data_IF_910979109865
#
_entry.id   IF_910979109865
#
_cell.length_a   1.000
_cell.length_b   1.000
_cell.length_c   1.000
_cell.angle_alpha   90.00
_cell.angle_beta   90.00
_cell.angle_gamma   90.00
#
_symmetry.space_group_name_H-M   'P 1'
#
loop_
_entity.id
_entity.type
_entity.pdbx_description
1 polymer ?
#
# COMPACT_ATOMS: atom_id res chain seq x y z
N UNK A 1 -13.60 23.65 -6.35
CA UNK A 1 -13.70 22.42 -4.87
C UNK A 1 -11.78 22.86 -4.80
N UNK A 2 -11.25 23.26 -3.57
CA UNK A 2 -9.88 24.31 -3.04
C UNK A 2 -9.08 23.00 -3.11
N UNK A 3 -8.14 23.22 -3.92
CA UNK A 3 -6.77 22.30 -3.77
C UNK A 3 -6.47 21.90 -2.03
N UNK A 4 -6.03 21.10 -1.70
CA UNK A 4 -6.10 20.57 -0.17
C UNK A 4 -4.19 20.66 -0.06
N UNK A 5 -4.04 22.31 0.82
CA UNK A 5 -2.50 22.34 1.16
C UNK A 5 -2.20 21.16 2.23
N UNK A 6 -1.22 20.29 1.66
CA UNK A 6 -0.03 19.18 2.76
C UNK A 6 0.25 20.58 3.55
N UNK A 7 0.23 20.43 5.07
CA UNK A 7 0.81 20.98 6.44
C UNK A 7 1.41 19.59 7.12
N UNK A 8 0.66 18.58 7.43
CA UNK A 8 1.45 17.76 8.13
C UNK A 8 1.16 16.39 7.38
N UNK A 9 2.08 15.28 7.67
CA UNK A 9 2.14 14.19 7.00
C UNK A 9 2.47 12.95 8.69
N UNK A 10 2.32 11.61 8.16
CA UNK A 10 2.16 10.97 9.04
C UNK A 10 2.90 10.11 8.17
N UNK A 11 4.21 9.57 8.62
CA UNK A 11 4.84 8.64 7.87
C UNK A 11 4.95 7.44 8.63
N UNK A 12 4.66 6.19 8.51
CA UNK A 12 5.37 5.05 8.89
C UNK A 12 4.93 3.79 8.08
N UNK A 13 6.14 3.70 7.49
CA UNK A 13 6.84 2.72 6.50
C UNK A 13 7.77 1.08 7.38
N UNK A 14 7.57 0.20 6.43
CA UNK A 14 8.56 -0.83 6.67
C UNK A 14 9.49 -0.38 5.90
N UNK A 15 9.25 -0.49 4.23
CA UNK A 15 10.22 -0.57 3.49
C UNK A 15 10.48 1.29 3.55
N UNK A 16 11.97 1.63 3.92
CA UNK A 16 12.19 2.91 3.66
C UNK A 16 12.95 3.37 2.52
N UNK A 17 13.01 2.58 1.20
CA UNK A 17 13.29 3.14 -0.11
C UNK A 17 12.92 4.60 -0.47
N UNK A 18 13.49 5.17 -0.81
CA UNK A 18 13.65 7.10 -0.89
C UNK A 18 12.76 7.65 0.44
N UNK A 19 12.71 7.18 1.62
CA UNK A 19 12.03 8.11 2.20
C UNK A 19 12.18 9.00 3.01
N UNK A 20 14.17 9.14 3.35
CA UNK A 20 14.50 10.10 3.53
C UNK A 20 14.73 11.28 2.92
N UNK A 21 15.02 11.11 1.02
CA UNK A 21 15.03 12.28 0.90
C UNK A 21 13.72 12.84 0.13
N UNK A 22 12.77 12.18 0.18
CA UNK A 22 10.96 12.30 -0.03
C UNK A 22 10.95 13.59 1.59
N UNK A 23 11.36 13.15 2.53
CA UNK A 23 10.87 13.47 3.58
C UNK A 23 11.38 14.88 4.12
N UNK A 24 13.15 15.23 3.75
CA UNK A 24 13.70 16.22 3.17
C UNK A 24 13.08 17.40 2.43
N UNK A 25 12.20 16.69 0.85
CA UNK A 25 11.76 17.61 0.34
C UNK A 25 10.35 18.04 1.13
N UNK A 26 9.59 16.98 1.36
CA UNK A 26 7.93 17.77 2.34
C UNK A 26 8.75 18.82 3.41
N UNK A 27 9.60 18.71 4.09
CA UNK A 27 10.40 19.65 5.18
C UNK A 27 10.75 20.79 4.37
N UNK A 28 11.03 21.07 3.25
CA UNK A 28 11.43 21.87 2.31
C UNK A 28 9.79 22.72 2.21
N UNK A 29 9.10 22.06 1.96
CA UNK A 29 7.90 22.54 1.93
C UNK A 29 6.80 23.01 3.24
N UNK A 30 8.19 22.58 4.53
CA UNK A 30 6.95 23.48 5.12
C UNK A 30 6.25 22.64 6.11
N UNK A 31 6.33 21.44 5.56
CA UNK A 31 5.29 19.94 6.13
C UNK A 31 5.52 19.31 7.51
N UNK A 32 5.26 20.01 8.36
CA UNK A 32 5.35 19.22 9.40
C UNK A 32 5.21 17.61 9.63
N UNK A 33 6.34 16.86 9.99
CA UNK A 33 6.70 15.50 9.59
C UNK A 33 6.08 14.92 10.99
N UNK A 34 5.18 13.19 11.28
CA UNK A 34 4.50 12.47 12.48
C UNK A 34 4.84 10.92 11.92
N UNK A 35 5.76 10.81 12.67
CA UNK A 35 6.37 9.42 12.37
C UNK A 35 6.09 8.69 13.79
N UNK A 36 6.12 7.21 13.80
CA UNK A 36 6.27 6.30 14.76
C UNK A 36 7.62 4.95 14.63
N UNK A 37 8.10 4.35 15.52
CA UNK A 37 9.09 3.26 15.85
C UNK A 37 10.00 3.39 14.80
N UNK A 38 10.32 2.46 14.30
CA UNK A 38 11.91 2.74 13.05
C UNK A 38 11.86 3.39 12.39
N UNK A 39 10.72 4.32 11.76
CA UNK A 39 10.61 5.55 10.73
C UNK A 39 10.72 6.81 11.47
N UNK A 40 10.32 6.79 12.62
CA UNK A 40 10.32 8.16 13.38
C UNK A 40 12.39 8.21 13.51
N UNK A 41 12.93 6.71 13.94
CA UNK A 41 14.58 6.99 14.39
C UNK A 41 14.97 7.07 13.10
N UNK A 42 14.81 6.54 11.92
CA UNK A 42 15.19 7.20 10.64
C UNK A 42 15.12 8.55 10.35
N UNK A 43 14.14 8.88 10.28
CA UNK A 43 13.72 10.46 10.16
C UNK A 43 14.78 11.48 11.40
N UNK A 44 14.68 10.98 12.02
CA UNK A 44 15.24 11.96 13.51
C UNK A 44 16.79 11.28 13.15
N UNK A 45 17.59 10.46 12.51
CA UNK A 45 18.66 10.42 12.45
C UNK A 45 19.55 11.26 11.08
N UNK A 46 18.58 11.39 10.16
CA UNK A 46 19.05 12.08 9.41
C UNK A 46 18.87 13.67 9.35
N UNK A 47 18.68 14.26 10.86
CA UNK A 47 18.32 15.44 10.75
C UNK A 47 17.08 16.25 10.67
N UNK A 48 15.88 15.25 10.90
CA UNK A 48 14.66 15.89 10.70
C UNK A 48 13.88 16.25 11.33
N UNK A 49 13.05 17.60 11.41
CA UNK A 49 12.47 17.81 13.06
C UNK A 49 11.45 16.61 12.56
N UNK A 50 10.96 16.17 13.41
CA UNK A 50 9.81 15.03 14.01
C UNK A 50 9.33 14.50 14.75
N UNK A 51 7.89 14.44 15.00
CA UNK A 51 7.14 14.23 16.32
C UNK A 51 6.43 12.99 15.97
N UNK A 52 6.45 12.34 17.32
CA UNK A 52 6.68 10.94 17.39
C UNK A 52 4.97 11.27 17.29
N UNK A 53 4.29 10.03 16.80
CA UNK A 53 2.71 9.53 17.37
C UNK A 53 2.61 9.24 18.72
N UNK A 54 3.33 8.94 19.69
CA UNK A 54 3.29 9.07 21.04
C UNK A 54 3.03 10.34 21.81
N UNK A 55 3.62 11.06 21.14
CA UNK A 55 3.38 13.01 21.40
C UNK A 55 2.11 12.80 21.35
N UNK A 56 2.09 12.98 19.67
CA UNK A 56 0.12 13.61 19.29
C UNK A 56 -0.72 13.01 20.15
N UNK A 57 -0.82 11.73 20.65
CA UNK A 57 -1.85 10.93 20.99
C UNK A 57 -1.51 11.15 22.67
N UNK A 58 -0.65 11.23 23.06
CA UNK A 58 -0.54 11.27 24.22
C UNK A 58 -0.66 10.00 25.19
N UNK A 59 -0.10 8.66 24.65
CA UNK A 59 -0.44 7.09 24.27
C UNK A 59 0.50 6.50 24.22
N UNK A 60 1.77 5.48 24.81
CA UNK A 60 2.74 4.93 24.89
C UNK A 60 2.34 3.81 23.48
N UNK A 61 3.67 3.24 22.78
CA UNK A 61 3.41 1.97 22.08
C UNK A 61 2.83 0.95 23.19
N UNK A 62 2.03 -0.16 22.77
CA UNK A 62 1.79 -1.32 23.63
C UNK A 62 1.42 -2.47 22.80
N UNK A 63 1.38 -3.58 23.75
CA UNK A 63 1.87 -4.98 23.13
C UNK A 63 2.58 -5.21 21.80
N UNK A 64 3.13 -4.80 22.48
CA UNK A 64 4.48 -5.28 21.49
C UNK A 64 4.61 -4.48 19.95
N UNK A 65 4.11 -3.24 20.40
CA UNK A 65 3.61 -2.43 18.70
C UNK A 65 2.46 -2.84 18.28
N UNK A 66 1.57 -3.99 18.44
CA UNK A 66 0.32 -3.78 17.94
C UNK A 66 -1.15 -2.57 18.18
N UNK A 67 -0.51 -2.23 19.04
CA UNK A 67 -1.17 -0.44 19.23
C UNK A 67 -0.37 0.78 19.39
N UNK A 68 -0.26 1.05 18.34
CA UNK A 68 0.90 2.08 18.40
C UNK A 68 -0.18 3.88 17.69
N UNK A 69 -0.86 3.30 16.58
CA UNK A 69 -1.18 4.25 15.52
C UNK A 69 -3.37 4.04 15.60
N UNK A 70 -4.02 2.97 16.30
CA UNK A 70 -5.30 3.38 16.40
C UNK A 70 -5.86 3.57 17.76
N UNK A 71 -5.70 5.18 17.26
CA UNK A 71 -5.98 6.14 17.99
C UNK A 71 -6.82 7.71 17.88
N UNK A 72 -8.65 7.80 18.40
CA UNK A 72 -9.13 8.84 18.01
C UNK A 72 -8.38 10.32 17.59
N UNK A 73 -7.19 10.28 18.05
CA UNK A 73 -6.07 11.53 17.65
C UNK A 73 -5.46 11.39 16.54
N UNK A 74 -5.18 10.10 15.67
CA UNK A 74 -4.16 9.53 14.27
C UNK A 74 -6.05 9.45 13.41
N UNK A 75 -6.38 8.43 13.52
CA UNK A 75 -7.61 8.55 12.91
C UNK A 75 -9.19 9.70 12.72
N UNK A 76 -8.94 10.49 13.78
CA UNK A 76 -10.14 11.61 13.55
C UNK A 76 -8.68 13.08 12.77
N UNK A 77 -7.91 12.75 12.73
CA UNK A 77 -6.75 13.95 11.58
C UNK A 77 -7.02 13.57 10.66
N UNK A 78 -7.41 11.93 10.21
CA UNK A 78 -7.67 11.55 8.70
C UNK A 78 -8.99 11.62 8.15
N UNK A 79 -9.80 11.52 8.81
CA UNK A 79 -11.35 11.21 8.76
C UNK A 79 -11.90 12.62 8.95
N UNK A 80 -11.85 13.19 9.57
CA UNK A 80 -12.63 14.82 9.88
C UNK A 80 -12.69 15.25 8.27
N UNK A 81 -14.21 15.80 8.08
CA UNK A 81 -14.21 15.93 6.93
C UNK A 81 -14.25 17.87 7.12
N UNK A 82 -13.66 18.26 6.23
CA UNK A 82 -12.58 19.74 6.56
C UNK A 82 -13.48 20.35 6.13
N UNK A 83 -13.70 21.71 6.96
CA UNK A 83 -15.17 22.63 6.81
C UNK A 83 -16.73 22.18 6.79
N UNK A 84 -16.41 20.99 7.72
CA UNK A 84 -18.07 20.63 8.39
C UNK A 84 -18.11 20.84 9.70
N UNK A 85 -18.82 22.27 9.87
CA UNK A 85 -18.64 22.69 11.40
C UNK A 85 -18.91 21.83 12.76
N UNK A 86 -19.31 20.58 12.59
CA UNK A 86 -19.66 19.96 13.87
C UNK A 86 -18.09 18.42 13.82
N UNK A 87 -17.90 18.87 12.56
CA UNK A 87 -16.21 18.16 12.49
C UNK A 87 -15.62 18.91 12.89
N UNK A 88 -14.84 19.96 12.98
CA UNK A 88 -14.11 20.84 13.02
C UNK A 88 -14.23 21.44 14.52
N UNK A 89 -15.32 21.48 15.49
CA UNK A 89 -15.85 21.88 16.40
C UNK A 89 -15.44 20.47 17.28
N UNK A 90 -15.36 19.30 16.90
CA UNK A 90 -14.96 17.76 17.50
C UNK A 90 -13.63 18.04 17.44
N UNK A 91 -13.22 18.27 16.36
CA UNK A 91 -11.64 18.23 16.19
C UNK A 91 -10.84 19.41 17.19
N UNK A 92 -11.20 20.57 17.49
CA UNK A 92 -11.23 21.69 18.14
C UNK A 92 -11.05 21.25 19.40
N UNK A 93 -12.51 20.43 20.07
CA UNK A 93 -12.53 20.19 21.68
C UNK A 93 -11.75 19.05 21.97
N UNK A 94 -11.01 18.43 20.62
CA UNK A 94 -10.78 17.25 21.43
C UNK A 94 -9.07 17.18 21.35
N UNK A 95 -8.65 18.16 20.71
CA UNK A 95 -7.11 18.49 20.47
C UNK A 95 -6.53 17.80 18.99
N UNK A 96 -7.63 17.42 18.10
CA UNK A 96 -7.39 16.30 16.86
C UNK A 96 -6.65 17.40 15.76
N UNK A 97 -5.31 17.33 15.95
CA UNK A 97 -5.02 17.76 14.72
C UNK A 97 -5.51 17.19 13.30
N UNK A 98 -5.01 18.02 11.86
CA UNK A 98 -5.46 17.49 10.61
C UNK A 98 -4.38 16.82 10.07
N UNK A 99 -4.02 15.67 9.64
CA UNK A 99 -3.33 14.97 8.65
C UNK A 99 -3.89 14.62 7.06
N UNK A 100 -2.73 15.83 6.42
CA UNK A 100 -3.01 16.14 5.24
C UNK A 100 -2.59 14.92 4.06
N UNK A 101 -1.46 13.97 4.27
CA UNK A 101 -0.58 13.33 3.63
C UNK A 101 -0.33 12.38 5.24
N UNK A 102 -0.97 10.61 4.19
CA UNK A 102 -0.21 9.83 5.08
C UNK A 102 0.56 8.80 4.05
N UNK A 103 1.55 8.32 4.34
CA UNK A 103 2.41 7.38 3.66
C UNK A 103 2.82 6.09 4.95
N UNK A 104 2.36 5.22 3.89
CA UNK A 104 2.10 4.11 4.77
C UNK A 104 2.36 2.70 3.69
N UNK A 105 3.26 2.00 3.86
CA UNK A 105 3.42 0.94 3.22
C UNK A 105 3.20 -0.52 4.24
N UNK A 106 2.69 -1.02 3.51
CA UNK A 106 1.95 -2.57 4.71
C UNK A 106 3.51 -3.53 4.94
N UNK A 107 3.61 -4.29 5.97
CA UNK A 107 4.49 -5.40 5.78
C UNK A 107 3.95 -6.41 4.99
N UNK A 108 5.77 -6.54 4.62
CA UNK A 108 5.31 -7.73 3.22
C UNK A 108 5.06 -9.21 3.96
N UNK A 109 4.07 -9.70 4.63
CA UNK A 109 3.01 -10.54 4.91
C UNK A 109 3.56 -11.88 3.87
N UNK A 110 3.48 -11.39 2.40
CA UNK A 110 3.42 -12.04 1.50
C UNK A 110 5.15 -12.32 1.33
N UNK A 111 5.83 -11.74 1.69
CA UNK A 111 7.47 -12.41 2.02
C UNK A 111 7.32 -13.42 2.80
N UNK A 112 7.04 -12.48 4.25
CA UNK A 112 6.69 -13.56 5.35
C UNK A 112 6.58 -15.43 4.83
N UNK A 113 5.33 -15.24 4.31
CA UNK A 113 4.71 -16.29 3.82
C UNK A 113 5.95 -17.58 2.92
N UNK A 114 6.35 -16.52 1.76
CA UNK A 114 7.32 -16.82 0.85
C UNK A 114 8.49 -17.83 1.30
N UNK A 115 8.94 -17.25 2.73
CA UNK A 115 9.84 -17.54 3.65
C UNK A 115 9.89 -18.84 4.36
N UNK A 116 8.23 -19.15 4.25
CA UNK A 116 8.06 -20.46 4.96
C UNK A 116 7.88 -20.51 6.39
N UNK A 117 7.76 -19.26 6.99
CA UNK A 117 7.67 -18.55 8.47
C UNK A 117 6.82 -19.68 9.13
N UNK A 118 6.65 -19.79 10.43
CA UNK A 118 5.82 -20.59 11.22
C UNK A 118 4.50 -19.52 11.32
N UNK A 119 3.40 -20.94 11.95
CA UNK A 119 2.27 -20.08 11.80
C UNK A 119 2.42 -18.75 12.57
N UNK A 120 3.19 -18.72 14.06
CA UNK A 120 2.76 -17.76 14.97
C UNK A 120 3.26 -16.55 14.27
N UNK A 121 4.60 -16.83 13.81
CA UNK A 121 5.28 -15.48 12.68
C UNK A 121 4.37 -15.29 11.84
N UNK A 122 4.19 -15.54 10.97
CA UNK A 122 2.81 -15.30 9.67
C UNK A 122 2.11 -14.66 10.53
N UNK A 123 1.18 -15.12 11.95
CA UNK A 123 0.50 -14.03 12.23
C UNK A 123 0.70 -12.69 12.92
N UNK A 124 1.66 -12.87 13.41
CA UNK A 124 2.95 -11.90 13.48
C UNK A 124 2.82 -10.54 12.79
N UNK A 125 3.43 -11.02 11.47
CA UNK A 125 2.72 -9.84 10.45
C UNK A 125 1.71 -9.56 9.69
N UNK A 126 0.50 -10.08 10.63
CA UNK A 126 -1.02 -9.22 9.96
C UNK A 126 -1.21 -8.35 10.63
N UNK A 127 -0.55 -6.86 9.57
CA UNK A 127 -0.55 -5.84 9.69
C UNK A 127 -2.09 -5.28 10.13
N UNK A 128 -2.42 -4.62 11.33
CA UNK A 128 -4.03 -3.96 11.31
C UNK A 128 -3.86 -2.29 11.66
N UNK A 129 -2.66 -1.87 12.00
CA UNK A 129 -2.82 -0.19 11.81
C UNK A 129 -2.66 -0.27 10.54
N UNK A 130 -1.93 -0.82 9.69
CA UNK A 130 -1.74 -0.05 8.37
C UNK A 130 -3.06 0.10 7.54
N UNK A 131 -3.23 -0.96 7.39
CA UNK A 131 -4.58 -0.79 6.99
C UNK A 131 -5.96 -0.35 6.99
N UNK A 132 -5.71 0.13 8.50
CA UNK A 132 -6.54 0.73 9.40
C UNK A 132 -6.68 2.17 8.47
N UNK A 133 -5.39 2.99 8.91
CA UNK A 133 -4.47 4.42 8.41
C UNK A 133 -5.48 4.02 7.08
N UNK A 134 -4.46 3.51 6.26
CA UNK A 134 -4.77 3.54 4.60
C UNK A 134 -6.38 3.70 4.24
N UNK A 135 -6.94 2.94 4.68
CA UNK A 135 -8.51 2.90 4.72
C UNK A 135 -9.22 4.47 4.80
N UNK A 136 -8.71 4.92 6.01
CA UNK A 136 -9.26 5.76 6.97
C UNK A 136 -8.66 7.33 5.88
N UNK A 137 -7.38 7.28 5.12
CA UNK A 137 -6.99 8.27 4.68
C UNK A 137 -7.78 8.10 3.07
N UNK A 138 -7.62 7.28 2.92
CA UNK A 138 -8.38 7.06 1.14
C UNK A 138 -9.89 7.02 1.23
N UNK A 139 -10.59 7.02 2.63
CA UNK A 139 -12.40 7.11 2.71
C UNK A 139 -12.12 8.69 2.74
N UNK A 140 -11.56 9.65 3.16
CA UNK A 140 -11.32 10.94 3.27
C UNK A 140 -10.89 11.75 1.68
N UNK A 141 -10.19 11.17 0.81
CA UNK A 141 -9.37 11.42 -0.05
C UNK A 141 -9.87 13.12 -0.52
N UNK A 142 -11.36 13.16 -0.03
CA UNK A 142 -11.45 15.07 -1.04
C UNK A 142 -10.44 15.90 0.02
N UNK A 143 -9.47 15.37 1.22
CA UNK A 143 -9.01 16.12 2.20
C UNK A 143 -7.04 15.38 2.38
N UNK A 144 -7.01 13.65 2.04
CA UNK A 144 -5.94 13.62 2.70
C UNK A 144 -5.52 13.08 1.38
N UNK A 145 -4.51 13.00 1.28
CA UNK A 145 -3.49 11.74 0.12
C UNK A 145 -3.15 11.32 0.97
N UNK A 146 -3.35 10.02 0.50
CA UNK A 146 -2.52 8.59 0.74
C UNK A 146 -1.58 8.07 -0.50
N UNK A 147 -0.57 7.16 0.23
CA UNK A 147 0.72 6.82 -0.34
C UNK A 147 1.17 5.55 0.21
N UNK A 148 0.95 4.52 -0.96
CA UNK A 148 1.19 3.42 -0.25
C UNK A 148 2.31 2.49 -0.42
N UNK A 149 3.20 3.30 -1.91
CA UNK A 149 4.30 2.99 -2.38
C UNK A 149 5.64 4.33 -2.61
N UNK A 150 6.86 4.03 -2.64
CA UNK A 150 7.78 4.58 -2.84
C UNK A 150 7.91 5.41 -4.12
N UNK A 151 7.30 4.24 -5.14
CA UNK A 151 7.09 4.89 -6.64
C UNK A 151 6.47 5.95 -6.53
N UNK A 152 5.58 6.54 -5.84
CA UNK A 152 4.52 7.58 -6.39
C UNK A 152 5.43 8.82 -5.45
N UNK A 153 6.34 8.87 -4.50
CA UNK A 153 6.91 9.93 -3.82
C UNK A 153 7.55 11.06 -4.70
N UNK A 154 7.84 10.95 -5.61
CA UNK A 154 7.99 11.97 -6.83
C UNK A 154 6.96 12.72 -7.28
N UNK A 155 5.89 12.00 -7.65
CA UNK A 155 4.45 12.57 -8.04
C UNK A 155 4.15 13.30 -6.84
N UNK A 156 3.91 12.96 -5.76
CA UNK A 156 3.54 13.76 -4.64
C UNK A 156 4.32 15.39 -4.14
N UNK A 157 5.66 15.05 -4.58
CA UNK A 157 6.66 16.27 -4.62
C UNK A 157 6.09 17.49 -5.93
N UNK A 158 6.20 16.76 -7.11
CA UNK A 158 5.89 17.24 -8.20
C UNK A 158 4.09 17.83 -8.27
N UNK A 159 3.19 17.02 -7.80
CA UNK A 159 1.65 17.50 -7.31
C UNK A 159 2.09 18.68 -6.45
N UNK A 160 2.58 18.66 -5.31
CA UNK A 160 2.79 20.26 -4.75
C UNK A 160 3.91 21.56 -5.23
N UNK A 161 4.77 20.81 -5.64
CA UNK A 161 5.59 21.84 -6.43
C UNK A 161 4.87 22.50 -7.57
N UNK A 162 3.51 22.08 -8.05
CA UNK A 162 2.62 22.84 -9.49
C UNK A 162 1.56 23.98 -8.55
N UNK A 163 1.35 22.88 -7.74
CA UNK A 163 0.12 23.52 -7.14
C UNK A 163 0.10 24.50 -5.54
N UNK A 164 1.30 25.04 -5.42
CA UNK A 164 1.79 25.79 -4.02
C UNK A 164 1.96 24.79 -2.86
N UNK A 165 2.01 23.92 -2.46
CA UNK A 165 2.37 22.91 -1.69
C UNK A 165 0.92 22.04 -1.50
N UNK A 166 -0.28 22.19 -2.28
CA UNK A 166 -1.30 20.94 -2.32
C UNK A 166 -1.27 20.35 -3.68
N UNK A 167 -2.17 19.36 -3.25
CA UNK A 167 -2.54 17.82 -4.46
C UNK A 167 -3.86 18.25 -4.60
N UNK A 168 -3.98 18.06 -6.17
CA UNK A 168 -5.39 17.94 -7.08
C UNK A 168 -5.93 17.07 -6.16
N UNK A 169 -7.47 17.02 -6.65
CA UNK A 169 -8.31 15.69 -6.06
C UNK A 169 -7.90 14.93 -6.92
N UNK A 170 -8.00 14.87 -8.15
CA UNK A 170 -8.02 13.80 -9.15
C UNK A 170 -7.19 12.99 -9.05
N UNK A 171 -5.16 13.72 -8.42
CA UNK A 171 -4.52 12.71 -7.75
C UNK A 171 -5.05 12.09 -6.40
N UNK A 172 -5.63 12.24 -5.72
CA UNK A 172 -5.62 12.10 -4.38
C UNK A 172 -7.24 10.70 -4.66
N UNK A 173 -7.73 11.23 -5.63
CA UNK A 173 -8.49 9.80 -6.01
C UNK A 173 -8.41 8.99 -6.41
N UNK A 174 -7.17 9.11 -7.34
CA UNK A 174 -5.86 7.75 -7.98
C UNK A 174 -5.36 6.91 -6.97
N UNK A 175 -4.52 8.08 -6.13
CA UNK A 175 -4.24 7.34 -4.94
C UNK A 175 -4.87 6.69 -3.92
N UNK A 176 -6.09 7.14 -3.55
CA UNK A 176 -7.01 6.37 -3.17
C UNK A 176 -7.73 4.94 -3.69
N UNK A 177 -7.71 4.62 -4.86
CA UNK A 177 -8.26 4.02 -5.90
C UNK A 177 -6.93 2.76 -5.36
N UNK A 178 -6.11 3.14 -5.77
CA UNK A 178 -4.55 2.33 -5.37
C UNK A 178 -4.34 2.00 -4.45
N UNK A 179 -4.57 2.56 -3.35
CA UNK A 179 -4.51 2.29 -1.63
C UNK A 179 -6.06 1.09 -1.65
N UNK A 180 -7.12 1.48 -2.00
CA UNK A 180 -8.01 0.37 -1.54
C UNK A 180 -7.65 -0.82 -2.57
N UNK A 181 -7.09 -0.54 -3.26
CA UNK A 181 -6.59 -1.71 -4.19
C UNK A 181 -5.70 -2.84 -3.44
N UNK A 182 -4.47 -1.97 -2.91
CA UNK A 182 -3.62 -3.25 -2.59
C UNK A 182 -4.27 -3.32 -1.42
N UNK A 183 -5.05 -2.86 -0.57
CA UNK A 183 -5.38 -3.20 0.40
C UNK A 183 -6.16 -4.74 0.01
N UNK A 184 -7.14 -4.72 -0.83
CA UNK A 184 -7.25 -5.89 -1.31
C UNK A 184 -6.44 -6.83 -1.85
N UNK A 185 -5.59 -6.66 -2.44
CA UNK A 185 -4.84 -7.62 -2.50
C UNK A 185 -3.89 -8.17 -1.38
N UNK A 186 -3.88 -7.55 -0.24
CA UNK A 186 -3.21 -7.77 1.50
C UNK A 186 -3.91 -8.98 1.73
N UNK A 187 -4.89 -8.23 2.28
CA UNK A 187 -6.28 -8.94 2.51
C UNK A 187 -6.81 -10.64 1.58
N UNK A 188 -6.73 -10.59 0.19
CA UNK A 188 -6.70 -11.91 -0.22
C UNK A 188 -5.33 -12.65 0.06
N UNK A 189 -4.16 -12.04 0.47
CA UNK A 189 -3.19 -12.96 0.66
C UNK A 189 -2.92 -13.74 1.67
N UNK A 190 -3.60 -12.71 3.04
CA UNK A 190 -4.12 -13.42 4.32
C UNK A 190 -5.01 -14.44 4.40
N UNK A 191 -6.22 -14.15 3.61
CA UNK A 191 -7.24 -15.23 4.01
C UNK A 191 -6.81 -16.27 2.77
N UNK A 192 -5.98 -16.09 1.94
CA UNK A 192 -5.31 -17.27 0.93
C UNK A 192 -4.66 -18.00 1.80
N UNK A 193 -3.44 -17.75 2.50
CA UNK A 193 -2.50 -18.21 3.37
C UNK A 193 -3.79 -19.27 4.80
N UNK A 194 -4.51 -18.29 5.18
CA UNK A 194 -5.22 -19.27 6.34
C UNK A 194 -6.16 -20.49 5.43
N UNK A 195 -6.58 -20.35 4.39
CA UNK A 195 -6.96 -21.76 3.44
C UNK A 195 -6.35 -22.45 2.93
N UNK A 196 -5.07 -22.56 3.28
CA UNK A 196 -3.52 -23.38 2.72
C UNK A 196 -3.44 -23.89 4.21
N UNK A 197 -3.18 -23.41 5.63
CA UNK A 197 -3.26 -23.47 6.71
C UNK A 197 -4.26 -24.50 7.22
N UNK A 198 -5.20 -24.06 7.05
CA UNK A 198 -6.32 -25.08 7.33
C UNK A 198 -6.68 -26.07 6.42
N UNK A 199 -6.20 -26.67 5.25
CA UNK A 199 -6.34 -27.18 4.61
C UNK A 199 -7.51 -27.45 3.98
N UNK A 200 -7.92 -26.38 3.60
CA UNK A 200 -9.36 -26.19 2.83
C UNK A 200 -9.15 -25.39 1.47
N UNK A 201 -9.56 -26.68 0.53
CA UNK A 201 -9.38 -26.40 -1.08
C UNK A 201 -10.88 -25.67 -1.42
N UNK A 202 -11.59 -25.22 -0.84
CA UNK A 202 -13.00 -24.48 -1.03
C UNK A 202 -13.17 -23.65 -0.25
N UNK A 203 -12.53 -22.83 0.51
CA UNK A 203 -13.00 -21.91 1.57
C UNK A 203 -14.26 -21.62 1.01
N UNK A 204 -15.45 -20.77 1.87
CA UNK A 204 -16.47 -20.28 1.74
C UNK A 204 -16.52 -19.02 1.23
N UNK A 205 -15.45 -18.26 1.65
CA UNK A 205 -14.61 -17.16 0.85
C UNK A 205 -13.44 -16.94 0.03
N UNK A 206 -13.84 -16.91 -1.34
CA UNK A 206 -11.92 -16.84 -2.24
C UNK A 206 -11.69 -15.13 -2.28
N UNK A 207 -10.83 -14.79 -2.50
CA UNK A 207 -10.06 -13.76 -2.66
C UNK A 207 -9.18 -13.81 -3.94
N UNK A 208 -9.05 -12.91 -4.76
CA UNK A 208 -7.99 -12.99 -5.97
C UNK A 208 -7.57 -11.41 -5.97
N UNK A 209 -6.17 -11.13 -5.71
CA UNK A 209 -5.51 -9.83 -5.86
C UNK A 209 -4.13 -10.42 -6.43
N UNK A 210 -3.92 -9.47 -7.08
CA UNK A 210 -2.48 -9.03 -7.60
C UNK A 210 -1.85 -7.50 -8.24
N UNK A 211 -1.52 -7.76 -8.32
CA UNK A 211 -0.67 -6.20 -9.20
C UNK A 211 -0.54 -6.16 -10.32
N UNK A 212 -0.58 -5.01 -11.33
CA UNK A 212 -0.64 -4.88 -12.73
C UNK A 212 1.03 -5.71 -13.13
N UNK A 213 1.13 -6.45 -13.94
CA UNK A 213 2.06 -7.18 -14.29
C UNK A 213 2.32 -6.57 -15.79
N UNK A 214 1.52 -6.13 -16.37
CA UNK A 214 1.62 -5.43 -18.14
C UNK A 214 0.13 -5.19 -18.65
N UNK A 215 0.07 -3.99 -18.99
CA UNK A 215 -1.20 -3.58 -19.84
C UNK A 215 -0.60 -4.93 -21.56
N UNK A 216 -1.84 -5.05 -21.57
CA UNK A 216 -1.78 -5.40 -23.08
C UNK A 216 -2.16 -4.67 -24.09
N UNK A 217 -2.39 -4.86 -25.91
CA UNK A 217 -2.22 -4.48 -26.62
C UNK A 217 -3.61 -4.36 -26.86
N UNK A 218 -4.43 -5.49 -26.71
CA UNK A 218 -5.56 -5.88 -26.82
C UNK A 218 -5.81 -7.37 -26.10
N UNK A 219 -6.96 -8.22 -26.08
CA UNK A 219 -7.21 -9.15 -25.86
C UNK A 219 -7.23 -10.29 -26.73
N UNK A 220 -8.30 -10.57 -26.91
CA UNK A 220 -8.33 -12.10 -27.53
C UNK A 220 -8.35 -11.38 -29.13
N UNK A 221 -9.08 -10.43 -29.63
CA UNK A 221 -9.21 -10.12 -30.40
C UNK A 221 -8.69 -8.21 -29.86
N UNK A 222 -8.67 -7.77 -31.00
CA UNK A 222 -8.48 -6.32 -31.63
C UNK A 222 -8.95 -5.12 -30.56
N UNK A 223 -10.78 -5.15 -30.67
CA UNK A 223 -11.93 -4.67 -29.94
C UNK A 223 -11.46 -4.90 -28.33
N UNK A 224 -11.34 -5.63 -28.02
CA UNK A 224 -10.95 -6.03 -26.55
C UNK A 224 -9.73 -5.32 -25.58
N UNK A 225 -10.12 -4.62 -24.90
CA UNK A 225 -8.98 -4.59 -23.90
C UNK A 225 -8.33 -5.79 -22.34
N UNK A 226 -7.26 -5.50 -22.30
CA UNK A 226 -6.71 -6.69 -21.47
C UNK A 226 -5.32 -6.31 -20.78
N UNK A 227 -5.34 -6.77 -19.92
CA UNK A 227 -3.84 -6.86 -19.08
C UNK A 227 -3.91 -8.15 -18.54
N UNK A 228 -2.27 -8.13 -17.73
CA UNK A 228 -2.09 -9.11 -16.94
C UNK A 228 -1.65 -8.61 -15.34
N UNK A 229 -2.59 -9.55 -14.45
CA UNK A 229 -1.80 -9.52 -13.06
C UNK A 229 -1.11 -10.28 -12.24
N UNK A 230 -0.43 -10.39 -11.83
CA UNK A 230 0.14 -11.05 -10.93
C UNK A 230 0.59 -11.22 -9.31
N UNK A 231 -0.29 -12.26 -9.17
CA UNK A 231 -0.54 -12.13 -7.50
C UNK A 231 0.73 -12.81 -6.78
N UNK A 232 1.40 -12.72 -5.50
CA UNK A 232 2.15 -12.74 -5.02
C UNK A 232 2.63 -14.19 -4.89
N UNK A 233 2.09 -14.84 -5.47
CA UNK A 233 2.07 -16.45 -5.51
C UNK A 233 4.03 -16.80 -6.23
N UNK A 234 4.75 -17.17 -5.84
CA UNK A 234 6.39 -17.46 -6.36
C UNK A 234 5.93 -18.69 -7.37
N UNK A 235 4.83 -18.83 -7.73
CA UNK A 235 4.98 -20.08 -8.80
C UNK A 235 5.61 -19.81 -10.27
N UNK A 236 6.20 -20.63 -10.67
CA UNK A 236 7.21 -20.59 -11.49
C UNK A 236 5.82 -20.92 -13.14
N UNK A 237 5.95 -20.32 -13.71
CA UNK A 237 4.76 -20.30 -14.94
C UNK A 237 4.83 -18.94 -15.91
N UNK A 238 4.02 -18.49 -16.68
CA UNK A 238 4.39 -17.62 -17.74
C UNK A 238 4.36 -15.73 -17.35
N UNK A 239 3.11 -15.80 -16.28
CA UNK A 239 3.25 -14.61 -15.34
C UNK A 239 4.72 -14.05 -14.65
N UNK A 240 5.76 -15.12 -14.38
CA UNK A 240 6.86 -15.11 -13.63
C UNK A 240 7.90 -15.09 -14.48
N UNK A 241 7.77 -15.49 -15.83
CA UNK A 241 8.64 -15.64 -16.56
C UNK A 241 9.31 -14.27 -17.16
N UNK A 242 11.02 -14.54 -17.84
CA UNK A 242 11.41 -13.36 -18.09
C UNK A 242 11.75 -13.42 -19.53
N UNK A 243 10.98 -12.90 -20.11
CA UNK A 243 11.34 -12.42 -21.82
C UNK A 243 12.73 -12.05 -22.02
N UNK A 244 13.36 -12.64 -22.62
CA UNK A 244 14.80 -12.60 -23.02
C UNK A 244 14.96 -11.49 -24.49
N UNK A 245 13.99 -11.76 -25.42
CA UNK A 245 14.16 -11.39 -26.54
C UNK A 245 12.38 -11.02 -27.19
N UNK A 246 12.42 -10.56 -27.99
CA UNK A 246 11.02 -9.99 -28.95
C UNK A 246 10.00 -9.10 -28.45
N UNK A 247 9.25 -9.11 -29.17
CA UNK A 247 7.87 -8.19 -29.53
C UNK A 247 7.54 -8.07 -27.94
N UNK A 248 6.74 -7.27 -26.86
CA UNK A 248 6.07 -7.81 -26.14
C UNK A 248 4.37 -8.80 -26.53
N UNK A 249 4.52 -9.45 -25.56
CA UNK A 249 3.40 -10.82 -25.81
C UNK A 249 1.67 -10.20 -25.64
N UNK A 250 0.97 -10.78 -26.50
CA UNK A 250 -0.34 -10.69 -26.81
C UNK A 250 -0.85 -10.93 -25.74
N UNK A 251 -2.01 -11.23 -25.44
CA UNK A 251 -2.79 -11.82 -24.38
C UNK A 251 -2.74 -13.43 -25.37
N UNK A 252 -3.26 -13.73 -26.58
CA UNK A 252 -3.16 -15.33 -27.18
C UNK A 252 -1.81 -16.24 -26.93
N UNK A 253 -0.55 -15.11 -27.15
CA UNK A 253 0.74 -15.63 -26.74
C UNK A 253 0.90 -16.13 -25.69
N UNK A 254 0.43 -15.11 -24.25
CA UNK A 254 0.52 -15.63 -22.85
C UNK A 254 -0.44 -16.55 -22.52
N UNK A 255 -1.70 -17.25 -23.32
CA UNK A 255 -2.54 -18.36 -22.83
C UNK A 255 -1.59 -19.22 -24.15
N UNK A 256 -0.99 -19.33 -24.64
CA UNK A 256 -0.46 -20.25 -25.53
C UNK A 256 0.66 -20.73 -24.60
N UNK A 257 1.73 -19.85 -24.26
CA UNK A 257 2.95 -20.14 -23.62
C UNK A 257 2.67 -20.86 -22.05
N UNK A 258 1.18 -20.46 -21.12
CA UNK A 258 1.01 -20.98 -20.19
C UNK A 258 0.29 -22.44 -20.37
N UNK A 259 -0.94 -22.45 -21.41
CA UNK A 259 -1.24 -23.89 -22.02
C UNK A 259 0.40 -24.92 -22.49
N UNK A 260 1.10 -24.19 -22.98
CA UNK A 260 2.50 -25.16 -23.17
C UNK A 260 3.35 -25.69 -22.10
N UNK A 261 3.55 -24.65 -21.50
CA UNK A 261 4.40 -24.58 -20.08
C UNK A 261 3.50 -25.82 -19.34
N UNK A 262 1.95 -25.12 -19.00
CA UNK A 262 1.72 -26.90 -18.35
C UNK A 262 1.62 -27.93 -18.71
N UNK A 263 1.63 -28.19 -19.99
CA UNK A 263 1.16 -29.46 -20.52
C UNK A 263 2.78 -29.94 -20.44
N UNK A 264 4.19 -29.63 -20.87
CA UNK A 264 5.33 -29.82 -20.58
C UNK A 264 5.80 -30.52 -19.18
N UNK A 265 5.05 -29.57 -18.29
CA UNK A 265 5.72 -29.83 -16.70
C UNK A 265 4.72 -30.74 -15.87
N UNK A 266 3.42 -31.53 -17.08
CA UNK A 266 3.33 -32.51 -16.56
C UNK A 266 4.04 -34.05 -16.40
N UNK A 267 5.12 -33.79 -17.30
CA UNK A 267 5.97 -35.21 -17.56
C UNK A 267 6.98 -35.07 -16.48
N UNK A 268 7.38 -36.14 -15.76
CA UNK A 268 8.12 -36.01 -14.58
C UNK A 268 9.98 -36.30 -15.18
N UNK A 269 10.40 -35.31 -15.23
CA UNK A 269 11.86 -34.79 -15.79
C UNK A 269 12.76 -35.71 -16.05
N UNK A 270 12.52 -36.54 -14.96
CA UNK A 270 13.72 -38.20 -14.92
C UNK A 270 13.15 -39.59 -15.64
N UNK A 271 11.43 -38.91 -16.06
CA UNK A 271 11.41 -40.31 -16.83
C UNK A 271 11.42 -39.97 -18.39
N UNK A 272 12.16 -40.12 -19.24
CA UNK A 272 11.83 -39.99 -20.76
C UNK A 272 10.74 -40.54 -21.30
N UNK A 273 9.53 -39.48 -22.24
CA UNK A 273 8.49 -39.49 -22.50
C UNK A 273 8.34 -40.73 -23.45
#
# INVERSE_FOLDING_TARGET
>A
MAEQKIRRALLSVSDKSGLIDFAKALNAHGVALVSTGGTSAALKAAGLPVQDVSELTGFPEMMDGRVKTLHPKVHGGLLAIRGNAEHDKAAAEHGIAPIDLLVVNLYPFEATVAKKAGYDECVENIDIGGPAMIRAASKNHDSVTVIVESEDYSHVIEEMSANGGATTRRFRQEMAAKAFARTAAYDAAISNWFAEELKTPAPAWRAFGGRLGQALRYGENPHQEAAVYVSDAQRRGVATARQLQGKELSYNNINDTDAAFELVSEFDAKMPA
#
